data_IF_966423239836
#
_entry.id   IF_966423239836
#
_cell.length_a   1.000
_cell.length_b   1.000
_cell.length_c   1.000
_cell.angle_alpha   90.00
_cell.angle_beta   90.00
_cell.angle_gamma   90.00
#
_symmetry.space_group_name_H-M   'P 1'
#
loop_
_entity.id
_entity.type
_entity.pdbx_description
1 polymer ?
#
# COMPACT_ATOMS: atom_id res chain seq x y z
N UNK A 1 2.42 -29.13 88.56
CA UNK A 1 0.84 -28.97 88.93
C UNK A 1 0.50 -27.89 88.75
N UNK A 2 -1.21 -27.72 87.66
CA UNK A 2 -1.75 -27.06 87.16
C UNK A 2 -1.09 -26.05 86.28
N UNK A 3 -2.04 -25.87 85.56
CA UNK A 3 -3.19 -24.42 84.92
C UNK A 3 -1.76 -24.08 83.78
N UNK A 4 -2.41 -23.42 82.73
CA UNK A 4 -3.52 -23.22 82.02
C UNK A 4 -3.54 -22.90 80.43
N UNK A 5 -4.30 -22.88 79.83
CA UNK A 5 -4.36 -22.56 78.48
C UNK A 5 -4.53 -20.82 78.14
N UNK A 6 -4.03 -20.42 77.30
CA UNK A 6 -4.87 -19.43 77.00
C UNK A 6 -4.81 -19.07 75.69
N UNK A 7 -5.87 -18.92 75.38
CA UNK A 7 -6.02 -18.65 73.66
C UNK A 7 -6.05 -17.38 72.80
N UNK A 8 -5.07 -16.77 72.08
CA UNK A 8 -4.94 -15.91 71.72
C UNK A 8 -5.23 -15.60 69.98
N UNK A 9 -6.62 -15.38 69.80
CA UNK A 9 -6.96 -15.50 68.13
C UNK A 9 -6.42 -14.07 67.63
N UNK A 10 -4.97 -14.44 66.92
CA UNK A 10 -4.75 -13.16 65.89
C UNK A 10 -5.76 -13.10 64.71
N UNK A 11 -6.45 -12.10 64.57
CA UNK A 11 -7.11 -11.82 63.44
C UNK A 11 -6.45 -11.44 62.47
N UNK A 12 -5.91 -12.14 61.15
CA UNK A 12 -5.16 -11.51 60.10
C UNK A 12 -6.14 -11.17 59.13
N UNK A 13 -6.36 -9.83 58.88
CA UNK A 13 -6.63 -9.20 58.14
C UNK A 13 -6.46 -9.45 56.77
N UNK A 14 -7.32 -10.04 55.92
CA UNK A 14 -7.29 -10.00 54.35
C UNK A 14 -6.97 -8.90 53.88
N UNK A 15 -6.24 -7.78 53.52
CA UNK A 15 -6.09 -6.97 52.70
C UNK A 15 -6.26 -7.37 51.23
N UNK A 16 -7.70 -7.07 50.71
CA UNK A 16 -7.72 -7.06 49.15
C UNK A 16 -7.21 -6.02 48.50
N UNK A 17 -6.28 -6.53 47.95
CA UNK A 17 -5.95 -5.02 47.04
C UNK A 17 -6.47 -5.58 45.60
N UNK A 18 -7.44 -5.00 45.39
CA UNK A 18 -8.37 -4.27 44.03
C UNK A 18 -7.52 -4.01 43.29
N UNK A 19 -6.75 -4.89 42.04
CA UNK A 19 -6.37 -4.10 40.65
C UNK A 19 -7.42 -3.50 39.92
N UNK A 20 -7.10 -1.95 40.23
CA UNK A 20 -7.82 -1.03 39.16
C UNK A 20 -6.84 -1.57 37.89
N UNK A 21 -7.86 -2.15 36.99
CA UNK A 21 -7.49 -2.33 35.68
C UNK A 21 -7.94 -0.96 34.77
N UNK A 22 -7.14 -0.13 34.25
CA UNK A 22 -7.37 1.07 33.83
C UNK A 22 -7.65 0.62 32.59
N UNK A 23 -9.42 0.90 32.45
CA UNK A 23 -10.07 0.62 31.02
C UNK A 23 -9.27 2.11 30.33
N UNK A 24 -8.48 1.52 29.53
CA UNK A 24 -8.27 2.24 28.50
C UNK A 24 -9.35 2.25 27.47
N UNK A 25 -10.13 2.86 27.35
CA UNK A 25 -11.30 2.78 25.72
C UNK A 25 -10.35 2.90 24.84
N UNK A 26 -11.28 2.30 23.47
CA UNK A 26 -10.35 2.34 22.24
C UNK A 26 -9.85 3.76 21.83
N UNK A 27 -8.71 3.89 21.90
CA UNK A 27 -8.14 5.07 21.64
C UNK A 27 -8.56 5.42 20.43
N UNK A 28 -9.42 6.60 20.35
CA UNK A 28 -9.74 7.52 19.11
C UNK A 28 -8.73 7.39 17.95
N UNK A 29 -8.95 6.80 16.87
CA UNK A 29 -7.82 7.13 16.03
C UNK A 29 -7.55 7.80 15.49
N UNK A 30 -6.13 8.30 16.25
CA UNK A 30 -5.35 9.59 15.74
C UNK A 30 -4.89 9.63 14.37
N UNK A 31 -5.43 10.51 13.36
CA UNK A 31 -4.86 10.56 12.37
C UNK A 31 -3.29 10.10 11.79
N UNK A 32 -2.98 9.64 10.81
CA UNK A 32 -1.84 9.17 10.69
C UNK A 32 -0.89 10.71 10.45
N UNK A 33 0.75 10.21 11.74
CA UNK A 33 1.04 11.00 11.31
C UNK A 33 1.72 11.38 9.38
N UNK A 34 2.34 12.25 8.95
CA UNK A 34 3.38 12.46 7.71
C UNK A 34 3.84 11.42 7.68
N UNK A 35 4.93 11.03 8.31
CA UNK A 35 6.01 10.21 7.71
C UNK A 35 5.33 8.70 7.75
N UNK A 36 4.40 8.59 8.51
CA UNK A 36 3.69 7.35 8.53
C UNK A 36 2.94 7.49 6.98
N UNK A 37 2.00 8.28 6.61
CA UNK A 37 1.33 8.34 5.25
C UNK A 37 2.76 8.14 4.02
N UNK A 38 4.00 8.89 4.44
CA UNK A 38 4.36 8.59 3.37
C UNK A 38 5.40 7.15 3.32
N UNK A 39 5.53 6.14 4.84
CA UNK A 39 5.94 5.24 4.01
C UNK A 39 5.24 4.62 3.82
N UNK A 40 3.14 4.45 4.22
CA UNK A 40 2.41 3.71 3.05
C UNK A 40 2.44 3.70 1.96
N UNK A 41 2.87 4.81 1.61
CA UNK A 41 2.97 5.44 -0.26
C UNK A 41 4.38 4.70 -0.64
N UNK A 42 5.41 4.63 0.11
CA UNK A 42 6.13 3.99 -0.29
C UNK A 42 6.02 2.56 -0.59
N UNK A 43 5.59 2.06 1.00
CA UNK A 43 5.34 0.79 0.91
C UNK A 43 4.49 -0.01 -0.54
N UNK A 44 3.17 0.69 -0.75
CA UNK A 44 2.55 0.24 -1.81
C UNK A 44 3.26 0.67 -3.48
N UNK A 45 3.75 1.26 -3.03
CA UNK A 45 4.66 1.37 -4.66
C UNK A 45 5.47 0.29 -4.58
N UNK A 46 6.32 -0.23 -3.74
CA UNK A 46 7.24 -1.06 -3.14
C UNK A 46 6.53 -2.77 -3.67
N UNK A 47 5.34 -2.90 -3.33
CA UNK A 47 4.34 -3.91 -3.75
C UNK A 47 3.54 -4.07 -4.71
N UNK A 48 3.34 -2.69 -5.86
CA UNK A 48 2.78 -3.01 -6.72
C UNK A 48 3.99 -2.95 -7.93
N UNK A 49 5.47 -2.69 -7.39
CA UNK A 49 6.19 -2.96 -8.37
C UNK A 49 6.39 -4.49 -8.49
N UNK A 50 6.75 -5.06 -7.19
CA UNK A 50 6.42 -6.28 -6.51
C UNK A 50 6.30 -7.61 -7.85
N UNK A 51 4.71 -7.01 -7.46
CA UNK A 51 3.94 -7.48 -8.30
C UNK A 51 4.08 -7.89 -9.72
N UNK A 52 4.29 -6.83 -10.64
CA UNK A 52 4.35 -7.16 -11.67
C UNK A 52 5.89 -7.53 -11.97
N UNK A 53 6.84 -7.53 -11.31
CA UNK A 53 7.98 -7.94 -11.44
C UNK A 53 8.24 -9.43 -11.07
N UNK A 54 7.77 -9.75 -10.32
CA UNK A 54 7.32 -11.42 -10.01
C UNK A 54 6.56 -11.84 -10.79
N UNK A 55 5.60 -11.50 -11.88
CA UNK A 55 4.85 -12.04 -12.73
C UNK A 55 5.91 -12.32 -14.11
N UNK A 56 6.87 -11.12 -14.70
CA UNK A 56 7.44 -11.32 -15.51
C UNK A 56 8.53 -12.46 -15.25
N UNK A 57 9.25 -12.49 -13.71
CA UNK A 57 10.40 -13.89 -13.04
C UNK A 57 9.62 -15.04 -13.53
N UNK A 58 7.95 -15.19 -13.00
CA UNK A 58 7.24 -16.70 -13.34
C UNK A 58 7.41 -16.64 -15.21
N UNK A 59 7.06 -15.77 -15.97
CA UNK A 59 7.47 -16.13 -17.31
C UNK A 59 8.75 -16.53 -17.90
N UNK A 60 9.74 -16.01 -17.37
CA UNK A 60 10.80 -16.15 -17.40
C UNK A 60 11.33 -18.14 -16.57
N UNK A 61 10.65 -18.07 -15.62
CA UNK A 61 11.03 -19.37 -14.82
C UNK A 61 10.10 -20.73 -15.75
N UNK A 62 8.79 -20.15 -16.40
CA UNK A 62 7.88 -20.97 -17.33
C UNK A 62 8.85 -21.20 -18.48
N UNK A 63 9.14 -20.31 -19.31
CA UNK A 63 9.84 -20.50 -20.22
C UNK A 63 11.06 -21.71 -20.28
N UNK A 64 11.98 -21.46 -19.11
CA UNK A 64 12.91 -22.32 -18.41
C UNK A 64 12.93 -23.53 -18.12
N UNK A 65 11.66 -24.22 -17.96
CA UNK A 65 10.85 -25.11 -18.06
C UNK A 65 10.81 -25.04 -16.02
N UNK A 66 10.83 -25.03 -14.93
CA UNK A 66 10.81 -24.62 -13.59
C UNK A 66 9.30 -24.02 -13.86
N UNK A 67 7.73 -24.84 -13.98
CA UNK A 67 6.69 -24.57 -13.39
C UNK A 67 6.39 -24.05 -12.21
N UNK A 68 7.14 -25.09 -11.29
CA UNK A 68 6.66 -24.58 -9.80
C UNK A 68 7.74 -23.59 -8.84
N UNK A 69 8.72 -23.10 -10.01
CA UNK A 69 9.32 -21.62 -9.95
C UNK A 69 8.19 -20.83 -10.26
N UNK A 70 7.72 -20.60 -11.04
CA UNK A 70 7.20 -20.00 -11.84
C UNK A 70 5.52 -20.24 -11.02
N UNK A 71 4.64 -20.73 -10.63
CA UNK A 71 3.77 -21.11 -9.80
C UNK A 71 4.20 -20.06 -7.81
N UNK A 72 5.56 -20.31 -7.79
CA UNK A 72 5.80 -19.73 -7.04
C UNK A 72 5.97 -18.25 -7.12
N UNK A 73 6.40 -17.76 -7.91
CA UNK A 73 6.41 -16.16 -8.30
C UNK A 73 4.83 -15.53 -8.60
N UNK A 74 3.72 -16.21 -9.27
CA UNK A 74 2.33 -15.88 -9.27
C UNK A 74 1.92 -15.83 -8.34
N UNK A 75 1.83 -16.75 -7.30
CA UNK A 75 1.35 -17.13 -6.06
C UNK A 75 2.15 -15.52 -5.51
N UNK A 76 3.14 -15.58 -4.94
CA UNK A 76 3.88 -13.96 -4.44
C UNK A 76 3.28 -13.03 -4.81
N UNK A 77 3.29 -12.45 -6.23
CA UNK A 77 2.75 -11.86 -7.11
C UNK A 77 1.24 -11.34 -6.62
N UNK A 78 0.65 -12.13 -6.40
CA UNK A 78 -1.19 -12.24 -6.02
C UNK A 78 -1.05 -11.60 -4.35
N UNK A 79 0.07 -12.03 -3.61
CA UNK A 79 0.06 -11.74 -1.86
C UNK A 79 0.10 -10.02 -2.30
N UNK A 80 1.51 -9.82 -3.01
CA UNK A 80 1.85 -8.08 -2.77
C UNK A 80 0.82 -7.49 -3.58
N UNK A 81 -0.28 -7.79 -4.61
CA UNK A 81 -1.57 -7.16 -4.82
C UNK A 81 -2.51 -6.98 -4.42
N UNK A 82 -3.27 -8.23 -3.85
CA UNK A 82 -4.57 -8.43 -3.33
C UNK A 82 -3.79 -8.76 -1.88
N UNK A 83 -3.14 -8.67 -1.32
CA UNK A 83 -3.12 -8.40 0.52
C UNK A 83 -2.48 -7.82 0.98
N UNK A 84 -1.30 -7.64 0.70
CA UNK A 84 -0.05 -5.98 1.10
C UNK A 84 -0.66 -4.78 0.80
N UNK A 85 -0.63 -4.74 -0.80
CA UNK A 85 -1.07 -3.54 -1.40
C UNK A 85 -2.48 -2.66 -0.72
N UNK A 86 -3.34 -3.88 -1.12
CA UNK A 86 -5.03 -3.40 -0.32
C UNK A 86 -4.75 -2.93 0.90
N UNK A 87 -4.04 -3.74 2.02
CA UNK A 87 -3.78 -3.77 3.46
C UNK A 87 -3.46 -2.17 4.03
N UNK A 88 -2.46 -1.74 3.09
CA UNK A 88 -2.02 -1.10 3.02
C UNK A 88 -2.53 0.90 2.39
N UNK A 89 -3.22 0.84 1.56
CA UNK A 89 -4.17 1.62 0.70
C UNK A 89 -5.53 1.84 1.84
N UNK A 90 -5.94 0.74 2.08
CA UNK A 90 -6.73 0.53 3.28
C UNK A 90 -6.58 1.43 4.45
N UNK A 91 -4.99 1.33 5.00
CA UNK A 91 -4.24 2.06 6.35
C UNK A 91 -4.26 3.38 5.96
N UNK A 92 -3.63 3.25 4.46
CA UNK A 92 -3.37 5.05 4.12
C UNK A 92 -4.74 5.90 3.98
N UNK A 93 -6.33 5.37 3.71
CA UNK A 93 -7.36 5.97 2.98
C UNK A 93 -7.16 6.25 1.27
N UNK A 94 -6.39 5.48 0.87
CA UNK A 94 -6.03 6.25 -0.36
C UNK A 94 -7.56 5.32 -1.23
N UNK A 95 -8.04 6.23 -2.28
CA UNK A 95 -9.61 6.43 -2.54
C UNK A 95 -10.35 6.82 -1.79
N UNK A 96 -11.24 7.87 -2.72
CA UNK A 96 -12.11 8.49 -1.73
C UNK A 96 -13.24 8.75 -2.33
N UNK A 97 -13.43 9.43 -3.26
CA UNK A 97 -14.88 9.80 -4.30
C UNK A 97 -14.77 9.87 -5.69
N UNK A 98 -15.29 9.03 -6.66
CA UNK A 98 -15.44 9.34 -8.30
C UNK A 98 -14.30 10.40 -8.76
N UNK A 99 -15.10 11.44 -8.26
CA UNK A 99 -14.70 12.84 -8.37
C UNK A 99 -13.42 13.36 -8.14
N UNK A 100 -12.98 12.91 -6.62
CA UNK A 100 -11.58 13.29 -6.39
C UNK A 100 -10.37 12.54 -7.09
N UNK A 101 -10.28 10.80 -7.13
CA UNK A 101 -10.06 9.90 -7.84
C UNK A 101 -9.84 9.92 -8.69
N UNK A 102 -10.74 10.24 -9.98
CA UNK A 102 -10.84 10.86 -11.06
C UNK A 102 -9.79 12.07 -11.21
N UNK A 103 -9.95 13.33 -10.59
CA UNK A 103 -8.94 14.21 -10.58
C UNK A 103 -7.87 13.94 -9.96
N UNK A 104 -7.10 13.28 -9.52
CA UNK A 104 -5.47 12.53 -9.48
C UNK A 104 -5.49 12.05 -10.36
N UNK A 105 -5.78 10.74 -11.03
CA UNK A 105 -5.75 9.91 -12.36
C UNK A 105 -5.58 10.98 -13.35
N UNK A 106 -6.46 12.03 -13.75
CA UNK A 106 -6.08 12.76 -14.62
C UNK A 106 -4.96 14.01 -14.42
N UNK A 107 -4.93 13.97 -13.39
CA UNK A 107 -3.36 15.07 -12.81
C UNK A 107 -1.84 14.09 -13.13
N UNK A 108 -1.63 12.83 -12.42
CA UNK A 108 -1.02 12.01 -13.27
C UNK A 108 -0.75 12.05 -14.65
N UNK A 109 -1.62 11.24 -14.88
CA UNK A 109 -1.78 10.68 -16.63
C UNK A 109 -0.77 11.94 -17.64
N UNK A 110 -2.09 13.21 -17.16
CA UNK A 110 -1.61 14.16 -17.83
C UNK A 110 0.02 15.01 -17.86
N UNK A 111 0.90 14.78 -16.55
CA UNK A 111 1.94 14.66 -16.26
C UNK A 111 2.85 13.93 -17.05
N UNK A 112 2.23 12.67 -16.53
CA UNK A 112 3.58 12.00 -17.82
C UNK A 112 3.31 11.71 -18.91
N UNK A 113 2.36 12.01 -19.81
CA UNK A 113 2.14 12.37 -21.34
C UNK A 113 2.96 13.33 -21.72
N UNK A 114 2.47 14.79 -20.65
CA UNK A 114 2.97 15.72 -21.15
C UNK A 114 4.73 16.14 -20.99
N UNK A 115 4.99 15.64 -20.26
CA UNK A 115 6.32 15.88 -19.13
C UNK A 115 7.41 14.82 -19.31
N UNK A 116 7.00 13.83 -18.55
CA UNK A 116 7.63 12.98 -17.45
C UNK A 116 8.42 12.05 -19.01
N UNK A 117 7.48 11.25 -19.48
CA UNK A 117 7.79 10.56 -20.79
C UNK A 117 8.17 11.30 -22.04
N UNK A 118 8.24 12.47 -22.04
CA UNK A 118 8.69 13.32 -23.13
C UNK A 118 9.98 13.54 -22.76
N UNK A 119 10.43 13.89 -21.47
CA UNK A 119 11.92 14.16 -21.02
C UNK A 119 12.50 13.14 -20.92
N UNK A 120 12.02 11.74 -20.67
CA UNK A 120 12.64 10.60 -20.72
C UNK A 120 12.92 9.72 -22.48
N UNK A 121 12.09 9.97 -23.05
CA UNK A 121 12.42 10.05 -24.59
C UNK A 121 13.56 10.74 -25.07
N UNK A 122 13.75 12.34 -24.95
CA UNK A 122 14.12 13.01 -25.42
C UNK A 122 16.20 12.77 -24.41
N UNK A 123 15.94 12.27 -23.69
CA UNK A 123 17.14 11.89 -22.99
C UNK A 123 17.65 10.53 -23.73
N UNK A 124 16.61 9.80 -23.81
CA UNK A 124 17.25 8.41 -24.45
C UNK A 124 17.63 8.62 -25.77
N UNK A 125 16.93 9.89 -26.54
CA UNK A 125 17.39 9.99 -27.83
C UNK A 125 19.10 10.46 -27.77
N UNK A 126 18.85 11.27 -27.30
CA UNK A 126 20.63 11.52 -26.80
C UNK A 126 21.33 10.99 -26.26
N UNK A 127 21.09 9.88 -25.91
CA UNK A 127 22.01 8.35 -25.19
C UNK A 127 22.20 7.55 -26.30
N UNK A 128 21.23 7.70 -27.65
CA UNK A 128 21.58 7.04 -27.92
C UNK A 128 20.52 5.49 -28.53
N UNK A 129 19.53 5.37 -27.52
CA UNK A 129 18.51 4.68 -27.22
C UNK A 129 17.28 4.64 -27.80
N UNK A 130 17.15 4.77 -29.03
CA UNK A 130 16.05 5.11 -30.06
C UNK A 130 15.14 4.02 -30.36
N UNK A 131 15.09 2.95 -29.66
CA UNK A 131 13.91 2.24 -29.67
C UNK A 131 13.13 2.35 -27.89
N UNK A 132 14.04 2.39 -27.32
CA UNK A 132 13.68 3.44 -25.73
C UNK A 132 12.67 4.56 -25.73
N UNK A 133 13.69 5.79 -26.73
CA UNK A 133 13.00 6.69 -26.67
C UNK A 133 11.89 6.51 -27.69
N UNK A 134 11.41 5.95 -28.57
CA UNK A 134 10.53 5.84 -29.41
C UNK A 134 9.20 5.43 -28.33
N UNK A 135 9.48 3.61 -27.37
CA UNK A 135 8.38 3.05 -26.64
C UNK A 135 8.36 4.33 -25.64
N UNK A 136 9.31 5.11 -25.68
CA UNK A 136 8.57 6.38 -24.10
C UNK A 136 7.38 7.65 -25.08
N UNK A 137 7.94 7.89 -26.27
CA UNK A 137 6.98 8.15 -26.72
C UNK A 137 5.67 8.07 -27.19
N UNK A 138 5.43 6.44 -27.35
CA UNK A 138 3.85 5.72 -27.71
C UNK A 138 3.69 5.80 -26.31
N UNK A 139 4.21 5.44 -24.97
CA UNK A 139 3.51 5.55 -23.42
C UNK A 139 3.36 6.51 -23.48
N UNK A 140 3.87 7.95 -23.63
CA UNK A 140 3.56 9.84 -23.56
C UNK A 140 1.77 9.50 -24.31
N UNK A 141 1.75 9.31 -25.88
CA UNK A 141 0.91 9.15 -26.22
C UNK A 141 -0.68 7.83 -25.76
N UNK A 142 -0.03 6.75 -25.04
CA UNK A 142 -1.28 6.04 -23.98
C UNK A 142 -1.77 6.76 -22.85
N UNK A 143 -0.68 7.20 -22.44
CA UNK A 143 -1.58 8.05 -20.83
C UNK A 143 -2.31 9.82 -21.39
N UNK A 144 -1.55 10.15 -22.59
CA UNK A 144 -2.52 11.26 -22.73
C UNK A 144 -4.14 10.63 -23.50
N UNK A 145 -4.56 9.48 -23.92
CA UNK A 145 -5.42 8.57 -24.12
C UNK A 145 -6.19 8.09 -22.87
N UNK A 146 -5.61 7.93 -21.73
CA UNK A 146 -5.96 7.74 -20.69
C UNK A 146 -6.58 9.29 -19.45
N UNK A 147 -5.40 9.73 -19.99
CA UNK A 147 -6.15 11.33 -19.57
C UNK A 147 -7.50 12.07 -20.29
N UNK A 148 -7.57 11.67 -21.33
CA UNK A 148 -8.73 12.10 -22.12
C UNK A 148 -10.25 11.35 -21.80
N UNK A 149 -10.16 10.02 -21.68
CA UNK A 149 -10.92 9.01 -20.81
C UNK A 149 -11.83 9.54 -20.06
N UNK A 150 -10.69 9.83 -18.81
CA UNK A 150 -11.11 9.74 -17.34
C UNK A 150 -11.46 11.43 -17.03
N UNK A 151 -11.39 12.48 -17.93
CA UNK A 151 -11.81 13.58 -18.17
C UNK A 151 -13.42 13.28 -18.83
N UNK A 152 -13.74 12.35 -19.78
CA UNK A 152 -14.85 12.28 -20.47
C UNK A 152 -15.90 11.89 -19.03
N UNK A 153 -14.93 10.77 -18.30
CA UNK A 153 -16.10 10.25 -17.15
C UNK A 153 -16.29 11.64 -15.59
N UNK A 154 -15.70 12.23 -15.51
CA UNK A 154 -15.64 13.03 -14.35
C UNK A 154 -16.54 14.43 -14.68
N UNK A 155 -16.53 14.54 -16.34
CA UNK A 155 -17.53 15.49 -16.86
C UNK A 155 -18.99 14.41 -17.11
N UNK A 156 -19.23 13.39 -16.54
CA UNK A 156 -20.53 12.59 -17.17
C UNK A 156 -21.07 12.74 -15.31
N UNK A 157 -20.05 12.39 -14.55
CA UNK A 157 -20.46 12.46 -12.79
C UNK A 157 -20.89 13.43 -12.25
N UNK A 158 -20.39 14.72 -12.69
CA UNK A 158 -20.56 16.17 -12.35
C UNK A 158 -21.83 16.72 -12.95
N UNK A 159 -22.92 16.09 -13.71
CA UNK A 159 -24.23 16.37 -14.42
C UNK A 159 -25.09 16.07 -13.27
#
# INVERSE_FOLDING_TARGET
MKLSASLAMAVVGLSLFATQASAEGPAKATALSEQTRANLDAAMRGEAYASLKYLRYAEVAEASGHPEIAKQFRDASNVEANEHFDREAYALGLGTTDAEDLQEAIAGESYEASKMYIDFANQAEADGDLKVAAMFRQIAADEATHAAGYNASLKSISK
#
